data_IF_209312524864
#
_entry.id   IF_209312524864
#
_cell.length_a   1.000
_cell.length_b   1.000
_cell.length_c   1.000
_cell.angle_alpha   90.00
_cell.angle_beta   90.00
_cell.angle_gamma   90.00
#
_symmetry.space_group_name_H-M   'P 1'
#
loop_
_entity.id
_entity.type
_entity.pdbx_description
1 polymer ?
#
# COMPACT_ATOMS: atom_id res chain seq x y z
N UNK A 1 -13.84 -9.97 -2.74
CA UNK A 1 -14.59 -8.43 -3.36
C UNK A 1 -14.78 -8.85 -4.80
N UNK A 2 -14.65 -8.66 -5.67
CA UNK A 2 -14.84 -9.05 -7.35
C UNK A 2 -15.98 -9.59 -7.12
N UNK A 3 -16.44 -10.89 -6.85
CA UNK A 3 -17.17 -11.43 -6.60
C UNK A 3 -18.95 -11.53 -6.08
N UNK A 4 -18.26 -10.10 -5.36
CA UNK A 4 -19.42 -9.35 -4.47
C UNK A 4 -19.93 -7.80 -4.96
N UNK A 5 -19.11 -7.17 -6.23
CA UNK A 5 -19.09 -6.58 -7.01
C UNK A 5 -19.09 -5.20 -5.72
N UNK A 6 -17.88 -5.29 -4.85
CA UNK A 6 -17.34 -4.54 -4.27
C UNK A 6 -16.56 -3.20 -4.89
N UNK A 7 -16.73 -1.95 -4.79
CA UNK A 7 -16.14 -1.19 -5.67
C UNK A 7 -14.81 -0.98 -5.38
N UNK A 8 -14.73 -0.61 -3.83
CA UNK A 8 -13.08 -0.42 -2.98
C UNK A 8 -12.68 -1.60 -2.33
N UNK A 9 -11.29 -1.74 -2.19
CA UNK A 9 -10.75 -2.47 -1.57
C UNK A 9 -9.73 -1.75 -0.71
N UNK A 10 -9.71 -1.71 0.69
CA UNK A 10 -8.52 -1.05 1.79
C UNK A 10 -7.82 -2.54 2.11
N UNK A 11 -6.18 -2.14 1.99
CA UNK A 11 -4.94 -3.11 3.11
C UNK A 11 -4.48 -2.06 4.00
N UNK A 12 -4.62 -2.30 4.90
CA UNK A 12 -3.29 -1.80 6.02
C UNK A 12 -2.46 -2.47 6.48
N UNK A 13 -0.81 -2.22 6.58
CA UNK A 13 0.04 -2.70 6.76
C UNK A 13 1.08 -2.36 8.37
N UNK A 14 1.21 -2.41 9.20
CA UNK A 14 2.13 -1.96 10.26
C UNK A 14 3.04 -2.93 11.00
N UNK A 15 3.97 -1.84 11.32
CA UNK A 15 5.19 -2.39 12.05
C UNK A 15 5.38 -1.25 13.08
N UNK A 16 6.20 -2.02 13.90
CA UNK A 16 6.09 -0.80 15.11
C UNK A 16 6.73 0.28 14.54
N UNK A 17 7.86 1.29 14.10
CA UNK A 17 8.12 2.42 13.48
C UNK A 17 7.45 2.90 12.20
N UNK A 18 6.66 1.73 12.00
CA UNK A 18 6.09 2.31 10.58
C UNK A 18 6.98 2.69 9.33
N UNK A 19 8.17 2.47 9.23
CA UNK A 19 9.12 2.69 7.92
C UNK A 19 9.59 1.93 7.32
N UNK A 20 10.10 0.29 8.21
CA UNK A 20 10.64 -0.60 6.83
C UNK A 20 9.45 -1.54 7.07
N UNK A 21 9.11 -2.13 7.55
CA UNK A 21 8.42 -4.00 7.31
C UNK A 21 6.96 -3.55 6.46
N UNK A 22 6.34 -2.25 7.21
CA UNK A 22 4.99 -2.21 6.56
C UNK A 22 5.29 -1.28 5.25
N UNK A 23 6.28 -0.62 4.77
CA UNK A 23 6.48 0.04 3.98
C UNK A 23 6.98 -0.76 2.61
N UNK A 24 7.63 -2.04 2.61
CA UNK A 24 7.81 -3.17 1.64
C UNK A 24 6.35 -3.46 1.51
N UNK A 25 5.87 -3.95 2.32
CA UNK A 25 4.81 -4.86 2.55
C UNK A 25 3.52 -4.05 1.35
N UNK A 26 3.65 -2.92 1.42
CA UNK A 26 2.38 -2.30 0.72
C UNK A 26 3.30 -1.62 -0.51
N UNK A 27 4.34 -1.46 -0.70
CA UNK A 27 4.83 -1.49 -1.79
C UNK A 27 4.77 -2.63 -3.03
N UNK A 28 4.70 -3.65 -1.92
CA UNK A 28 5.05 -5.32 -2.85
C UNK A 28 3.48 -5.79 -2.94
N UNK A 29 2.69 -5.18 -2.14
CA UNK A 29 1.07 -5.69 -2.66
C UNK A 29 0.77 -4.64 -3.81
N UNK A 30 0.93 -3.68 -3.41
CA UNK A 30 0.97 -2.16 -4.61
C UNK A 30 0.81 -2.68 -5.90
N UNK A 31 2.15 -3.09 -6.27
CA UNK A 31 2.92 -3.44 -7.31
C UNK A 31 2.13 -4.98 -7.82
N UNK A 32 2.05 -5.94 -7.12
CA UNK A 32 1.45 -6.69 -7.73
C UNK A 32 0.06 -6.88 -7.93
N UNK A 33 -0.96 -5.92 -7.28
CA UNK A 33 -2.14 -5.72 -7.75
C UNK A 33 -2.61 -4.79 -8.58
N UNK A 34 -0.80 -3.91 -9.10
CA UNK A 34 -0.90 -3.38 -10.45
C UNK A 34 -0.88 -4.57 -11.86
N UNK A 35 0.15 -5.04 -11.80
CA UNK A 35 0.58 -5.57 -12.58
C UNK A 35 -0.37 -7.02 -12.91
N UNK A 36 -1.31 -7.44 -11.72
CA UNK A 36 -1.99 -8.46 -11.96
C UNK A 36 -3.68 -8.17 -12.42
N UNK A 37 -4.41 -7.21 -11.97
CA UNK A 37 -5.90 -6.69 -11.99
C UNK A 37 -6.03 -5.17 -12.47
N UNK A 38 -4.78 -4.50 -12.67
CA UNK A 38 -4.88 -3.28 -14.13
C UNK A 38 -5.45 -1.85 -13.25
N UNK A 39 -5.38 -2.36 -11.61
CA UNK A 39 -6.11 -1.57 -10.91
C UNK A 39 -5.77 -0.54 -10.63
N UNK A 40 -6.40 1.06 -10.36
CA UNK A 40 -5.52 1.84 -9.58
C UNK A 40 -5.27 1.85 -8.31
N UNK A 41 -4.21 1.63 -7.71
CA UNK A 41 -4.26 1.68 -6.15
C UNK A 41 -3.44 3.23 -5.88
N UNK A 42 -4.28 3.61 -4.54
CA UNK A 42 -3.05 4.63 -3.79
C UNK A 42 -2.62 4.17 -3.11
N UNK A 43 -1.42 4.29 -3.03
CA UNK A 43 -0.33 3.92 -1.72
C UNK A 43 0.02 5.37 -1.14
N UNK A 44 -0.14 4.91 0.36
CA UNK A 44 0.25 5.84 1.45
C UNK A 44 1.02 5.38 2.68
N UNK A 45 2.30 5.94 2.93
CA UNK A 45 3.19 5.53 3.67
C UNK A 45 3.42 6.41 4.75
N UNK A 46 2.30 6.93 5.95
CA UNK A 46 2.01 6.95 6.88
C UNK A 46 2.97 7.72 7.81
N UNK A 47 3.71 7.13 7.98
CA UNK A 47 4.75 7.69 9.11
C UNK A 47 6.11 7.97 7.89
N UNK A 48 6.67 8.01 6.77
CA UNK A 48 7.44 8.30 5.79
C UNK A 48 6.66 10.05 5.25
N UNK A 49 5.50 9.96 5.50
CA UNK A 49 4.54 11.32 4.76
C UNK A 49 5.02 12.33 5.87
N UNK A 50 4.45 11.83 7.32
CA UNK A 50 4.08 12.74 8.11
C UNK A 50 6.34 13.69 8.93
N UNK A 51 7.27 12.52 8.44
CA UNK A 51 8.23 12.80 8.33
C UNK A 51 9.21 13.41 6.83
N UNK A 52 8.29 13.63 6.12
CA UNK A 52 8.98 14.41 4.64
C UNK A 52 9.99 13.66 4.22
N UNK A 53 9.86 11.70 4.61
CA UNK A 53 10.62 10.84 4.01
C UNK A 53 10.61 10.82 2.62
N UNK A 54 11.43 10.84 1.66
CA UNK A 54 11.94 10.74 0.17
C UNK A 54 12.59 9.67 -0.24
N UNK A 55 11.92 8.39 -0.15
CA UNK A 55 12.35 7.02 -0.71
C UNK A 55 13.72 7.59 -1.89
N UNK A 56 14.62 6.67 -1.43
CA UNK A 56 15.88 7.63 -2.94
C UNK A 56 16.03 6.46 -3.88
#
# INVERSE_FOLDING_TARGET
YLKRNFERLEVNFGCTGGQHRSVFAADSLAKHLQEKFSVHVALHHLVQEEKNWVNG
#
